data_IF_690291643330
#
_entry.id   IF_690291643330
#
_cell.length_a   1.000
_cell.length_b   1.000
_cell.length_c   1.000
_cell.angle_alpha   90.00
_cell.angle_beta   90.00
_cell.angle_gamma   90.00
#
_symmetry.space_group_name_H-M   'P 1'
#
loop_
_entity.id
_entity.type
_entity.pdbx_description
1 polymer ?
#
# COMPACT_ATOMS: atom_id res chain seq x y z
N UNK A 1 31.62 8.46 36.94
CA UNK A 1 31.17 8.37 38.37
C UNK A 1 32.14 7.36 39.09
N UNK A 2 32.46 7.72 40.60
CA UNK A 2 33.44 6.93 41.60
C UNK A 2 32.70 6.47 42.77
N UNK A 3 32.69 5.69 42.64
CA UNK A 3 32.63 4.81 44.09
C UNK A 3 33.63 4.66 45.06
N UNK A 4 33.82 5.94 46.14
CA UNK A 4 34.74 5.63 47.11
C UNK A 4 34.30 4.61 48.34
N UNK A 5 35.09 3.78 48.49
CA UNK A 5 34.57 3.11 50.26
C UNK A 5 35.11 4.05 51.41
N UNK A 6 34.35 4.89 52.17
CA UNK A 6 34.37 5.05 53.00
C UNK A 6 34.92 4.88 54.44
N UNK A 7 34.47 3.55 54.50
CA UNK A 7 34.40 2.41 55.76
C UNK A 7 34.56 1.19 55.14
N UNK A 8 35.14 0.54 55.29
CA UNK A 8 34.93 -1.00 54.93
C UNK A 8 34.37 -1.90 56.45
N UNK A 9 34.69 -1.17 57.30
CA UNK A 9 33.96 -2.12 58.70
C UNK A 9 32.62 -1.96 58.89
N UNK A 10 31.95 -0.68 58.28
CA UNK A 10 30.43 -0.16 58.10
C UNK A 10 29.94 -0.58 57.01
N UNK A 11 31.13 -1.17 55.63
CA UNK A 11 30.41 -0.44 54.37
C UNK A 11 30.05 0.61 54.20
N UNK A 12 30.53 1.11 54.29
CA UNK A 12 29.76 2.91 53.64
C UNK A 12 30.39 3.30 53.15
N UNK A 13 29.83 3.81 51.57
CA UNK A 13 30.26 4.20 50.36
C UNK A 13 29.86 5.57 49.93
N UNK A 14 30.61 6.66 49.53
CA UNK A 14 30.23 7.62 48.40
C UNK A 14 30.09 7.35 47.14
N UNK A 15 29.44 8.09 46.69
CA UNK A 15 29.33 8.13 45.35
C UNK A 15 29.71 9.54 44.92
N UNK A 16 30.61 9.75 44.10
CA UNK A 16 31.20 11.24 43.69
C UNK A 16 31.02 10.83 42.25
N UNK A 17 30.57 12.61 42.03
CA UNK A 17 30.91 12.97 40.34
C UNK A 17 32.43 12.83 40.14
N UNK A 18 32.76 12.43 38.80
CA UNK A 18 34.18 12.19 38.29
C UNK A 18 34.61 13.19 38.18
N UNK A 19 33.99 13.98 37.64
CA UNK A 19 34.37 15.15 36.69
C UNK A 19 34.74 16.32 37.80
N UNK A 20 34.00 16.99 39.10
CA UNK A 20 33.78 17.65 40.03
C UNK A 20 34.20 17.28 41.05
N UNK A 21 34.29 16.16 41.37
CA UNK A 21 34.41 15.61 42.78
C UNK A 21 33.50 15.82 43.87
N UNK A 22 32.38 16.13 43.70
CA UNK A 22 31.08 16.68 44.31
C UNK A 22 30.60 15.04 44.76
N UNK A 23 30.04 15.43 45.94
CA UNK A 23 29.30 13.96 46.42
C UNK A 23 28.06 13.97 45.91
N UNK A 24 27.67 13.31 45.42
CA UNK A 24 26.39 12.76 44.65
C UNK A 24 25.11 12.32 45.93
N UNK A 25 26.05 11.30 46.65
CA UNK A 25 25.23 10.50 47.67
C UNK A 25 26.39 9.48 48.44
N UNK A 26 25.72 9.90 49.79
CA UNK A 26 26.90 8.53 50.32
C UNK A 26 25.49 7.55 51.27
N UNK A 27 25.90 6.02 50.98
CA UNK A 27 25.12 4.76 51.32
C UNK A 27 26.12 3.91 52.14
N UNK A 28 25.35 3.54 53.00
CA UNK A 28 25.85 1.82 53.42
C UNK A 28 25.65 0.51 53.03
N UNK A 29 26.41 -0.19 52.14
CA UNK A 29 26.03 -1.27 51.71
C UNK A 29 25.12 -2.64 52.54
N UNK A 30 24.42 -3.21 51.84
CA UNK A 30 23.51 -4.41 52.48
C UNK A 30 24.56 -5.48 52.83
N UNK A 31 23.87 -6.20 53.00
CA UNK A 31 24.62 -7.89 53.83
C UNK A 31 25.15 -8.61 52.30
N UNK A 32 25.03 -8.14 50.91
CA UNK A 32 25.50 -8.57 49.86
C UNK A 32 26.22 -7.93 49.34
N UNK A 33 26.49 -6.78 49.73
CA UNK A 33 27.66 -5.13 49.39
C UNK A 33 26.76 -5.14 47.85
N UNK A 34 25.64 -4.93 47.96
CA UNK A 34 24.91 -3.99 46.83
C UNK A 34 24.44 -2.69 47.90
N UNK A 35 24.06 -1.74 46.91
CA UNK A 35 23.82 -0.57 47.09
C UNK A 35 22.98 0.12 45.60
N UNK A 36 21.58 0.81 46.21
CA UNK A 36 21.17 1.91 45.40
C UNK A 36 21.42 3.20 45.87
N UNK A 37 21.84 4.20 44.56
CA UNK A 37 22.47 5.46 44.58
C UNK A 37 22.35 6.21 43.19
N UNK A 38 22.18 7.29 43.29
CA UNK A 38 21.88 7.88 41.76
C UNK A 38 21.36 6.70 40.84
N UNK A 39 19.95 6.38 40.95
CA UNK A 39 19.81 5.42 39.58
C UNK A 39 20.43 3.98 39.50
N UNK A 40 21.40 3.97 40.07
CA UNK A 40 22.31 2.89 39.63
C UNK A 40 21.73 1.75 41.09
N UNK A 41 22.17 -0.04 40.57
CA UNK A 41 22.33 -0.87 41.81
C UNK A 41 24.11 -0.93 41.16
N UNK A 42 24.23 -0.97 42.90
CA UNK A 42 26.19 -1.18 42.56
C UNK A 42 26.52 -2.63 43.51
N UNK A 43 27.17 -3.58 42.71
CA UNK A 43 27.41 -4.68 43.65
C UNK A 43 29.06 -4.50 43.88
N UNK A 44 29.64 -4.29 44.95
CA UNK A 44 31.03 -5.05 44.98
C UNK A 44 31.22 -6.00 45.00
N UNK A 45 32.34 -6.53 44.59
CA UNK A 45 32.58 -8.01 44.53
C UNK A 45 33.91 -7.89 45.63
N UNK A 46 34.27 -8.91 46.40
CA UNK A 46 35.86 -9.19 47.21
C UNK A 46 35.87 -8.48 48.93
N UNK A 47 37.12 -8.21 48.67
CA UNK A 47 37.00 -7.52 50.57
C UNK A 47 37.73 -6.14 50.29
N UNK A 48 36.87 -5.64 50.60
CA UNK A 48 36.58 -3.66 50.25
C UNK A 48 37.63 -3.28 51.73
N UNK A 49 38.56 -2.26 50.75
CA UNK A 49 39.35 -1.54 52.23
C UNK A 49 38.97 -0.22 52.15
N UNK A 50 39.12 0.57 52.68
CA UNK A 50 39.31 2.14 53.38
C UNK A 50 39.60 2.89 52.00
N UNK A 51 39.46 3.51 51.15
CA UNK A 51 39.83 4.51 50.21
C UNK A 51 40.16 3.88 48.90
N UNK A 52 39.03 2.11 48.67
CA UNK A 52 39.13 1.64 47.82
C UNK A 52 38.40 2.63 46.90
N UNK A 53 38.29 2.53 45.37
CA UNK A 53 38.09 3.68 44.68
C UNK A 53 37.18 2.98 43.07
N UNK A 54 36.19 2.78 42.85
CA UNK A 54 35.45 2.18 41.41
C UNK A 54 35.31 3.20 40.48
N UNK A 55 35.85 3.48 39.60
CA UNK A 55 35.33 4.04 38.79
C UNK A 55 34.12 3.17 37.63
N UNK A 56 33.05 4.19 37.39
CA UNK A 56 31.79 3.52 36.55
C UNK A 56 31.68 4.67 35.48
N UNK A 57 31.74 3.58 34.42
CA UNK A 57 31.87 4.66 33.07
C UNK A 57 30.86 4.26 32.15
N UNK A 58 30.50 5.22 31.10
CA UNK A 58 28.98 4.97 30.66
C UNK A 58 30.27 3.79 29.53
N UNK A 59 29.13 3.00 28.95
CA UNK A 59 29.55 1.52 28.18
C UNK A 59 29.66 2.33 26.47
N UNK A 60 29.85 3.80 26.33
CA UNK A 60 29.24 3.90 24.82
C UNK A 60 29.65 2.97 23.72
N UNK A 61 30.33 2.42 24.03
CA UNK A 61 31.14 1.69 22.75
C UNK A 61 32.11 0.00 23.23
N UNK A 62 30.80 -0.64 24.25
CA UNK A 62 31.13 -1.89 24.52
C UNK A 62 31.47 -2.87 23.72
N UNK A 63 32.05 -3.97 23.51
CA UNK A 63 31.79 -5.31 22.97
C UNK A 63 30.38 -5.80 23.95
N UNK A 64 29.68 -5.95 23.13
CA UNK A 64 28.32 -6.49 23.92
C UNK A 64 27.23 -5.81 24.12
N UNK A 65 27.47 -4.47 23.78
CA UNK A 65 25.91 -2.83 23.70
C UNK A 65 25.12 -3.23 22.66
N UNK A 66 23.56 -3.50 23.17
CA UNK A 66 22.96 -4.15 21.98
C UNK A 66 21.64 -2.79 22.07
N UNK A 67 21.87 -1.65 22.53
CA UNK A 67 20.73 -0.62 22.48
C UNK A 67 20.32 -0.25 21.09
N UNK A 68 21.34 -0.24 20.05
CA UNK A 68 20.86 0.07 18.85
C UNK A 68 20.25 -0.88 18.41
N UNK A 69 20.19 -2.27 18.31
CA UNK A 69 19.11 -3.44 18.14
C UNK A 69 18.18 -3.34 18.72
N UNK A 70 17.64 -2.57 19.65
CA UNK A 70 16.50 -2.58 20.71
C UNK A 70 16.46 -1.06 19.96
N UNK A 71 16.44 -0.37 19.61
CA UNK A 71 16.17 1.07 18.61
C UNK A 71 15.51 0.34 17.29
N UNK A 72 16.14 -0.39 16.74
CA UNK A 72 15.78 -1.07 15.59
C UNK A 72 14.42 -2.13 15.83
N UNK A 73 14.68 -3.03 16.69
CA UNK A 73 13.17 -3.57 16.89
C UNK A 73 12.15 -2.48 17.42
N UNK A 74 12.42 -1.43 18.09
CA UNK A 74 11.44 -0.35 18.57
C UNK A 74 10.95 0.12 17.33
N UNK A 75 11.31 0.34 15.92
CA UNK A 75 10.61 0.56 14.52
C UNK A 75 9.35 -0.52 14.21
N UNK A 76 9.74 -1.36 14.70
CA UNK A 76 8.72 -2.80 14.63
C UNK A 76 7.37 -1.93 14.90
N UNK A 77 7.18 -1.16 15.98
CA UNK A 77 6.22 -0.57 17.06
C UNK A 77 5.65 0.81 16.51
N UNK A 78 6.09 1.37 16.14
CA UNK A 78 6.79 2.62 15.82
C UNK A 78 5.04 3.57 16.20
N UNK A 79 5.07 4.39 16.76
CA UNK A 79 3.84 4.91 17.63
C UNK A 79 3.87 6.28 17.03
N UNK A 80 4.44 6.73 15.78
CA UNK A 80 4.08 7.89 15.13
C UNK A 80 3.21 8.35 14.45
N UNK A 81 1.87 6.97 14.68
CA UNK A 81 0.67 6.99 13.68
C UNK A 81 0.73 6.45 12.82
N UNK A 82 1.54 6.02 12.22
CA UNK A 82 1.45 5.26 10.50
C UNK A 82 1.80 4.14 10.94
N UNK A 83 2.08 3.72 12.12
CA UNK A 83 2.07 2.17 12.81
C UNK A 83 3.93 1.71 12.03
N UNK A 84 3.62 -0.07 13.07
CA UNK A 84 4.97 -0.92 12.36
C UNK A 84 4.94 -0.85 10.98
N UNK A 85 6.16 -1.81 10.16
CA UNK A 85 6.47 -2.13 9.10
C UNK A 85 5.35 -2.78 8.60
N UNK A 86 5.17 -3.49 9.83
CA UNK A 86 3.35 -4.40 8.84
C UNK A 86 2.48 -3.83 8.91
N UNK A 87 2.02 -2.92 9.61
CA UNK A 87 1.20 -2.27 9.39
C UNK A 87 0.94 -0.99 8.29
N UNK A 88 2.21 -0.61 7.83
CA UNK A 88 2.30 0.34 6.86
C UNK A 88 2.31 -0.66 5.42
N UNK A 89 3.05 -2.23 5.57
CA UNK A 89 2.85 -2.97 4.69
C UNK A 89 1.32 -3.36 4.35
N UNK A 90 0.79 -3.94 5.26
CA UNK A 90 -0.63 -4.05 5.25
C UNK A 90 -1.92 -3.05 4.70
N UNK A 91 -1.40 -1.44 4.83
CA UNK A 91 -2.19 -0.51 3.98
C UNK A 91 -1.70 -0.57 2.67
N UNK A 92 -0.88 -0.40 2.60
CA UNK A 92 -0.11 -0.57 0.83
C UNK A 92 -0.82 -1.86 0.49
N UNK A 93 -0.45 -3.19 0.85
CA UNK A 93 -1.68 -3.88 0.13
C UNK A 93 -2.89 -3.87 -0.01
N UNK A 94 -3.23 -3.24 1.52
CA UNK A 94 -5.04 -2.95 1.16
C UNK A 94 -5.30 -1.90 0.28
N UNK A 95 -4.87 -0.60 -0.32
CA UNK A 95 -4.75 0.53 -0.98
C UNK A 95 -4.70 -0.36 -2.23
N UNK A 96 -3.56 -1.06 -2.47
CA UNK A 96 -3.74 -1.97 -4.12
C UNK A 96 -4.92 -2.66 -4.28
N UNK A 97 -5.59 -3.18 -3.86
CA UNK A 97 -6.30 -3.95 -3.69
C UNK A 97 -7.51 -3.42 -4.18
N UNK A 98 -8.09 -2.58 -3.34
CA UNK A 98 -8.90 -1.51 -3.73
C UNK A 98 -8.99 -0.61 -4.79
N UNK A 99 -8.12 -0.40 -5.37
CA UNK A 99 -7.88 0.29 -6.62
C UNK A 99 -7.79 -0.80 -7.63
N UNK A 100 -7.24 -1.73 -7.54
CA UNK A 100 -7.62 -3.11 -8.65
C UNK A 100 -8.99 -3.30 -8.72
N UNK A 101 -9.55 -3.76 -7.45
CA UNK A 101 -10.90 -3.58 -8.00
C UNK A 101 -11.79 -2.71 -8.25
N UNK A 102 -11.74 -1.18 -8.38
CA UNK A 102 -12.50 -0.17 -8.50
C UNK A 102 -12.05 -0.28 -9.97
N UNK A 103 -10.98 -0.11 -10.30
CA UNK A 103 -10.41 -0.23 -12.23
C UNK A 103 -11.10 -1.59 -12.43
N UNK A 104 -11.15 -2.62 -12.36
CA UNK A 104 -12.02 -3.70 -12.50
C UNK A 104 -13.22 -3.86 -12.80
N UNK A 105 -13.91 -3.03 -11.86
CA UNK A 105 -15.32 -2.43 -12.33
C UNK A 105 -15.26 -1.53 -13.44
N UNK A 106 -15.07 -0.90 -13.25
CA UNK A 106 -14.77 0.49 -14.58
C UNK A 106 -14.28 -0.25 -15.68
N UNK A 107 -13.65 -1.39 -15.82
CA UNK A 107 -13.29 -2.06 -16.94
C UNK A 107 -14.36 -2.90 -17.22
N UNK A 108 -15.16 -3.69 -16.77
CA UNK A 108 -16.50 -4.37 -16.93
C UNK A 108 -17.61 -3.22 -17.49
N UNK A 109 -17.40 -2.23 -16.86
CA UNK A 109 -18.50 -0.93 -17.21
C UNK A 109 -18.08 -0.70 -18.34
N UNK A 110 -17.19 -0.26 -18.84
CA UNK A 110 -16.61 -0.08 -20.20
C UNK A 110 -16.39 -0.98 -21.36
N UNK A 111 -16.22 -1.98 -21.20
CA UNK A 111 -16.62 -3.34 -22.17
C UNK A 111 -18.07 -3.49 -22.36
N UNK A 112 -18.98 -3.06 -21.52
CA UNK A 112 -20.56 -3.44 -21.32
C UNK A 112 -21.18 -2.42 -22.33
N UNK A 113 -20.49 -0.89 -22.34
CA UNK A 113 -20.88 0.10 -22.93
C UNK A 113 -19.76 -0.28 -24.69
N UNK A 114 -19.05 -0.56 -24.33
CA UNK A 114 -18.04 -1.11 -25.87
C UNK A 114 -19.33 -2.14 -26.54
N UNK A 115 -19.53 -3.00 -26.03
CA UNK A 115 -20.65 -3.87 -26.80
C UNK A 115 -21.94 -3.36 -26.88
N UNK A 116 -22.65 -2.46 -26.53
CA UNK A 116 -23.86 -1.87 -26.44
C UNK A 116 -23.75 -0.50 -27.28
N UNK A 117 -22.55 -0.06 -27.53
CA UNK A 117 -22.25 0.88 -28.78
C UNK A 117 -21.82 0.23 -30.22
N UNK A 118 -21.64 -1.02 -30.39
CA UNK A 118 -21.36 -2.14 -31.01
C UNK A 118 -22.74 -2.57 -31.47
N UNK A 119 -23.73 -2.62 -30.62
CA UNK A 119 -25.10 -3.36 -31.29
C UNK A 119 -26.04 -2.30 -31.69
N UNK A 120 -25.97 -1.23 -30.99
CA UNK A 120 -26.35 0.50 -31.44
C UNK A 120 -25.85 0.87 -33.37
N UNK A 121 -24.60 0.40 -33.20
CA UNK A 121 -24.02 0.34 -34.23
C UNK A 121 -24.50 -0.31 -35.62
N UNK A 122 -24.25 -1.68 -35.47
CA UNK A 122 -24.54 -2.77 -35.89
C UNK A 122 -26.47 -2.65 -36.46
N UNK A 123 -26.95 -2.05 -35.75
CA UNK A 123 -28.50 -1.56 -35.15
C UNK A 123 -28.78 -0.74 -36.73
N UNK A 124 -27.70 0.76 -36.81
CA UNK A 124 -27.95 1.91 -37.40
C UNK A 124 -27.83 1.47 -39.02
N UNK A 125 -26.38 0.43 -39.05
CA UNK A 125 -25.81 0.29 -40.02
C UNK A 125 -26.14 -1.22 -40.87
N UNK A 126 -27.21 -1.79 -39.89
CA UNK A 126 -27.69 -2.95 -40.81
C UNK A 126 -28.99 -2.44 -41.99
N UNK A 127 -29.04 -2.56 -42.95
CA UNK A 127 -29.62 -2.68 -43.89
C UNK A 127 -30.57 -3.98 -43.71
N UNK A 128 -31.69 -3.57 -43.66
CA UNK A 128 -32.43 -4.82 -43.19
C UNK A 128 -32.87 -5.38 -44.69
N UNK A 129 -32.39 -6.66 -45.00
CA UNK A 129 -32.76 -7.44 -46.41
C UNK A 129 -33.60 -7.90 -46.50
N UNK A 130 -34.80 -7.90 -45.89
CA UNK A 130 -36.69 -7.95 -46.47
C UNK A 130 -36.77 -6.60 -46.85
N UNK A 131 -36.26 -5.51 -46.09
CA UNK A 131 -36.36 -3.63 -46.75
C UNK A 131 -36.07 -3.84 -48.22
N UNK A 132 -34.73 -4.28 -48.45
CA UNK A 132 -34.41 -4.12 -49.56
C UNK A 132 -34.93 -5.17 -50.24
N UNK A 133 -34.89 -6.21 -50.00
CA UNK A 133 -35.66 -7.65 -51.03
C UNK A 133 -37.26 -7.17 -51.13
N UNK A 134 -38.17 -6.46 -50.59
CA UNK A 134 -38.88 -5.99 -50.99
C UNK A 134 -39.36 -4.70 -51.85
N UNK A 135 -38.11 -3.68 -51.40
CA UNK A 135 -37.94 -2.96 -52.47
C UNK A 135 -37.32 -3.03 -53.90
N UNK A 136 -36.04 -4.42 -53.78
CA UNK A 136 -36.16 -4.78 -55.13
C UNK A 136 -37.56 -6.05 -55.86
N UNK A 137 -38.20 -6.55 -55.27
CA UNK A 137 -39.64 -7.29 -55.70
C UNK A 137 -40.39 -5.72 -56.84
N UNK A 138 -40.24 -4.83 -55.38
CA UNK A 138 -41.28 -3.70 -56.00
C UNK A 138 -40.71 -3.28 -57.63
N UNK A 139 -39.54 -3.06 -57.51
CA UNK A 139 -38.52 -2.52 -58.75
C UNK A 139 -38.37 -3.33 -59.85
N UNK A 140 -38.62 -4.71 -60.05
CA UNK A 140 -38.69 -5.94 -60.15
C UNK A 140 -40.40 -5.97 -61.27
N UNK A 141 -41.11 -5.62 -60.08
CA UNK A 141 -42.71 -5.36 -60.48
C UNK A 141 -42.87 -4.14 -61.62
N UNK A 142 -42.21 -3.34 -61.27
CA UNK A 142 -42.23 -2.02 -62.10
C UNK A 142 -41.44 -2.34 -63.15
N UNK A 143 -40.36 -3.23 -63.13
CA UNK A 143 -39.78 -3.30 -64.96
C UNK A 143 -40.40 -4.07 -65.60
N UNK A 144 -41.37 -5.00 -64.94
CA UNK A 144 -42.30 -6.20 -65.98
C UNK A 144 -43.46 -5.59 -66.34
N UNK A 145 -44.16 -4.31 -65.38
CA UNK A 145 -45.48 -3.52 -65.90
C UNK A 145 -44.59 -2.21 -67.10
N UNK A 146 -43.58 -2.41 -66.98
CA UNK A 146 -42.78 -0.96 -67.82
C UNK A 146 -42.63 -1.57 -69.64
N UNK A 147 -42.13 -3.03 -69.28
CA UNK A 147 -42.09 -3.63 -70.50
C UNK A 147 -43.14 -4.59 -70.73
N UNK A 148 -44.07 -4.62 -70.23
CA UNK A 148 -45.71 -4.69 -70.50
C UNK A 148 -46.53 -3.68 -71.10
N UNK A 149 -46.27 -2.35 -70.83
CA UNK A 149 -46.24 -1.34 -71.47
C UNK A 149 -46.01 -0.84 -72.87
N UNK A 150 -44.85 -1.11 -72.80
CA UNK A 150 -44.11 -1.35 -74.08
C UNK A 150 -44.63 -2.30 -75.02
N UNK A 151 -44.58 -3.25 -74.59
CA UNK A 151 -44.71 -4.55 -76.22
C UNK A 151 -46.52 -4.05 -75.92
N UNK A 152 -47.49 -3.39 -75.59
CA UNK A 152 -48.86 -3.16 -76.24
C UNK A 152 -48.31 -1.61 -76.52
N UNK A 153 -47.72 -0.98 -76.17
CA UNK A 153 -47.21 0.23 -77.35
C UNK A 153 -47.11 -0.18 -78.50
N UNK A 154 -45.86 -1.69 -78.62
CA UNK A 154 -45.51 -1.83 -79.88
C UNK A 154 -46.53 -2.40 -80.97
N UNK A 155 -47.60 -2.88 -80.24
CA UNK A 155 -48.66 -3.80 -81.01
C UNK A 155 -49.56 -2.81 -81.23
N UNK A 156 -49.82 -1.73 -80.59
CA UNK A 156 -50.71 -0.45 -80.87
C UNK A 156 -49.84 0.17 -82.38
N UNK A 157 -49.11 0.48 -82.21
CA UNK A 157 -48.06 1.05 -83.22
C UNK A 157 -47.77 0.74 -84.43
N UNK A 158 -47.64 -1.00 -84.37
CA UNK A 158 -47.85 -1.92 -85.25
C UNK A 158 -49.30 -2.19 -86.65
N UNK A 159 -50.23 -1.91 -85.44
CA UNK A 159 -51.69 -2.30 -85.79
C UNK A 159 -52.06 -0.61 -86.33
N UNK A 160 -51.56 0.83 -86.56
CA UNK A 160 -51.80 1.71 -87.05
C UNK A 160 -51.07 1.36 -88.55
N UNK A 161 -50.10 1.09 -88.64
CA UNK A 161 -48.67 0.93 -89.55
C UNK A 161 -49.73 0.03 -90.82
N UNK A 162 -50.07 -1.24 -89.76
CA UNK A 162 -50.83 -2.11 -90.96
C UNK A 162 -52.50 -1.71 -91.53
N UNK A 163 -52.79 -0.92 -91.00
CA UNK A 163 -53.34 -0.39 -91.49
C UNK A 163 -54.18 0.84 -92.42
N UNK A 164 -52.71 1.35 -92.81
CA UNK A 164 -52.18 2.42 -93.93
C UNK A 164 -52.14 1.35 -95.16
#
# INVERSE_FOLDING_TARGET
MTVNVIDASTGKVEFLDTATGSSLATRTLDSNQKVKAVGLEVELKGVLQTDDKFHITSNKNGSGDARNLFEIVSLQNSTDGTGGFSDIFASVVSGLGSTLQSTRVTNGSAEALHSASLEIEAGFSGVSLDEEAANLLQQQQAYQASARILSTAREIFRTLIDSI
#
